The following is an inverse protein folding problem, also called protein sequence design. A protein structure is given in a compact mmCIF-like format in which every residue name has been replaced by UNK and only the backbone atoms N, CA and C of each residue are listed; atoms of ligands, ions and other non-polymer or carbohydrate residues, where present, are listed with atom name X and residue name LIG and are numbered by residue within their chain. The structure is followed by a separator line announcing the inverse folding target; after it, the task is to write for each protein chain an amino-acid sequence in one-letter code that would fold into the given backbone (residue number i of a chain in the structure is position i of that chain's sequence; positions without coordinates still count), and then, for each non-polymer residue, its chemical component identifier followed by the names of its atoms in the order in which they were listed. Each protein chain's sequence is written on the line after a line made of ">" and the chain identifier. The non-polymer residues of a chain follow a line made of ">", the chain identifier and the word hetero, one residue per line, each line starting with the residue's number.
data_IF_953265377573
#
_entry.id   IF_953265377573
#
_cell.length_a   1.000
_cell.length_b   1.000
_cell.length_c   1.000
_cell.angle_alpha   90.00
_cell.angle_beta   90.00
_cell.angle_gamma   90.00
#
_symmetry.space_group_name_H-M   'P 1'
#
loop_
_entity.id
_entity.type
_entity.pdbx_description
1 polymer ?
#
# COMPACT_ATOMS: atom_id res chain seq x y z
N UNK A 1 58.10 19.07 -22.53
CA UNK A 1 56.87 19.28 -21.78
C UNK A 1 55.39 18.82 -22.83
N UNK A 2 56.01 18.97 -24.33
CA UNK A 2 54.83 18.36 -25.23
C UNK A 2 54.86 17.05 -25.56
N UNK A 3 56.11 16.09 -25.19
CA UNK A 3 56.02 14.67 -25.23
C UNK A 3 55.49 13.88 -23.82
N UNK A 4 55.38 14.61 -22.82
CA UNK A 4 54.43 13.87 -21.67
C UNK A 4 52.88 14.18 -21.88
N UNK A 5 52.42 15.10 -22.55
CA UNK A 5 51.70 15.20 -22.50
C UNK A 5 50.99 14.25 -23.54
N UNK A 6 51.65 14.09 -24.80
CA UNK A 6 51.44 13.13 -25.88
C UNK A 6 51.04 11.56 -25.18
N UNK A 7 51.90 11.22 -24.72
CA UNK A 7 52.18 10.14 -23.54
C UNK A 7 50.96 9.94 -22.57
N UNK A 8 50.43 11.20 -22.25
CA UNK A 8 49.15 11.05 -20.72
C UNK A 8 47.96 10.70 -21.84
N UNK A 9 47.61 11.36 -23.15
CA UNK A 9 46.53 11.21 -23.75
C UNK A 9 46.62 9.61 -24.54
N UNK A 10 47.53 9.25 -25.17
CA UNK A 10 47.56 8.00 -25.28
C UNK A 10 47.21 6.93 -24.50
N UNK A 11 48.14 7.17 -23.11
CA UNK A 11 47.72 5.96 -21.91
C UNK A 11 45.59 6.26 -21.87
N UNK A 12 45.35 7.51 -21.65
CA UNK A 12 44.26 7.52 -21.57
C UNK A 12 42.99 6.74 -22.50
N UNK A 13 43.56 7.13 -23.96
CA UNK A 13 43.09 6.14 -25.00
C UNK A 13 42.77 4.89 -25.24
N UNK A 14 44.12 4.12 -24.55
CA UNK A 14 43.74 2.98 -24.28
C UNK A 14 42.82 2.45 -23.08
N UNK A 15 43.03 3.00 -22.05
CA UNK A 15 41.91 2.95 -21.07
C UNK A 15 40.52 2.92 -21.27
N UNK A 16 40.27 4.11 -21.85
CA UNK A 16 39.06 4.32 -22.99
C UNK A 16 38.35 2.59 -23.96
N UNK A 17 39.16 2.43 -24.61
CA UNK A 17 39.02 1.38 -25.38
C UNK A 17 39.03 -0.12 -24.35
N UNK A 18 39.69 -0.38 -23.23
CA UNK A 18 39.45 -1.23 -22.44
C UNK A 18 37.95 -0.95 -22.02
N UNK A 19 37.50 -0.49 -21.08
CA UNK A 19 36.33 -0.26 -20.48
C UNK A 19 35.16 -0.22 -21.59
N UNK A 20 35.10 0.10 -23.00
CA UNK A 20 34.14 0.10 -23.71
C UNK A 20 34.16 -1.58 -23.69
N UNK A 21 35.17 -2.12 -23.69
CA UNK A 21 35.45 -3.94 -24.44
C UNK A 21 34.70 -4.72 -22.45
N UNK A 22 34.97 -4.49 -21.68
CA UNK A 22 34.22 -4.35 -20.55
C UNK A 22 33.06 -4.16 -20.91
N UNK A 23 32.55 -3.21 -20.40
CA UNK A 23 30.95 -2.87 -21.10
C UNK A 23 30.28 -3.85 -22.03
N UNK A 24 30.76 -4.33 -23.17
CA UNK A 24 30.36 -5.23 -24.13
C UNK A 24 30.63 -6.26 -23.56
N UNK A 25 31.07 -7.28 -22.74
CA UNK A 25 31.38 -8.15 -21.92
C UNK A 25 30.14 -8.12 -21.11
N UNK A 26 29.83 -7.22 -20.06
CA UNK A 26 28.40 -7.24 -19.44
C UNK A 26 27.42 -6.96 -19.87
N UNK A 27 27.70 -6.20 -20.77
CA UNK A 27 25.96 -6.38 -22.06
C UNK A 27 25.40 -7.26 -22.62
N UNK A 28 26.60 -8.49 -23.15
CA UNK A 28 26.28 -9.58 -23.59
C UNK A 28 26.16 -10.89 -22.59
N UNK A 29 26.63 -10.59 -21.32
CA UNK A 29 26.40 -11.63 -20.29
C UNK A 29 24.52 -11.22 -19.90
N UNK A 30 23.89 -9.82 -19.63
CA UNK A 30 23.28 -9.56 -19.31
C UNK A 30 22.22 -10.02 -20.57
N UNK A 31 22.48 -9.97 -22.03
CA UNK A 31 21.22 -9.70 -23.09
C UNK A 31 21.03 -11.44 -23.15
N UNK A 32 22.29 -12.59 -22.72
CA UNK A 32 22.09 -13.84 -23.13
C UNK A 32 21.75 -14.61 -21.98
N UNK A 33 21.18 -13.57 -20.51
CA UNK A 33 19.88 -13.73 -19.46
C UNK A 33 19.02 -13.80 -19.63
N UNK A 34 18.67 -12.88 -20.88
CA UNK A 34 16.97 -12.37 -21.10
C UNK A 34 16.21 -12.86 -22.04
N UNK A 35 16.83 -14.48 -22.50
CA UNK A 35 16.14 -14.59 -23.89
C UNK A 35 15.82 -15.71 -23.49
N UNK A 36 15.75 -16.48 -22.19
CA UNK A 36 15.09 -17.82 -22.36
C UNK A 36 14.76 -17.91 -21.08
N UNK A 37 12.86 -17.40 -21.21
CA UNK A 37 12.15 -17.49 -20.18
C UNK A 37 10.79 -17.59 -20.65
N UNK A 38 9.79 -18.05 -21.67
CA UNK A 38 8.98 -18.16 -22.24
C UNK A 38 8.23 -19.48 -20.84
N UNK A 39 7.87 -19.74 -20.22
CA UNK A 39 7.06 -20.35 -19.27
C UNK A 39 6.80 -21.70 -19.18
N UNK A 40 7.60 -22.20 -17.93
CA UNK A 40 7.33 -22.99 -16.91
C UNK A 40 7.24 -22.17 -15.34
N UNK A 41 6.44 -22.11 -14.75
CA UNK A 41 6.20 -21.24 -13.71
C UNK A 41 5.97 -22.74 -12.66
N UNK A 42 6.48 -23.25 -11.96
CA UNK A 42 7.11 -24.51 -11.08
C UNK A 42 6.83 -24.53 -10.03
N UNK A 43 6.62 -25.80 -9.55
CA UNK A 43 5.73 -25.73 -8.10
C UNK A 43 7.34 -25.71 -7.28
N UNK A 44 8.45 -25.15 -7.43
CA UNK A 44 9.44 -24.47 -6.81
C UNK A 44 9.04 -23.22 -6.59
N UNK A 45 8.24 -22.44 -7.07
CA UNK A 45 8.03 -21.19 -6.83
C UNK A 45 7.89 -20.90 -5.50
N UNK A 46 9.14 -19.91 -5.20
CA UNK A 46 8.89 -19.04 -3.58
C UNK A 46 8.24 -17.82 -3.71
N UNK A 47 7.42 -17.62 -2.89
CA UNK A 47 6.61 -16.41 -2.11
C UNK A 47 7.80 -15.34 -1.87
N UNK A 48 8.09 -14.50 -2.88
CA UNK A 48 9.06 -13.27 -2.57
C UNK A 48 8.48 -12.51 -0.99
N UNK A 49 9.75 -12.66 -0.27
CA UNK A 49 9.98 -11.91 0.83
C UNK A 49 9.91 -10.60 0.58
N UNK A 50 10.12 -9.74 1.31
CA UNK A 50 10.49 -8.47 0.98
C UNK A 50 11.78 -8.22 0.36
N UNK A 51 11.88 -7.65 -0.51
CA UNK A 51 13.28 -7.13 -1.44
C UNK A 51 14.60 -7.09 -0.43
N UNK A 52 14.08 -6.26 0.89
CA UNK A 52 14.84 -5.98 2.12
C UNK A 52 13.91 -5.73 3.00
N UNK A 53 14.64 -6.10 4.53
CA UNK A 53 14.49 -5.79 5.51
C UNK A 53 15.31 -5.41 6.56
N UNK A 54 14.54 -4.23 7.53
CA UNK A 54 15.30 -3.23 7.94
C UNK A 54 15.26 -3.91 9.67
N UNK A 55 16.43 -4.17 10.16
CA UNK A 55 17.04 -4.75 11.69
C UNK A 55 16.32 -3.75 12.49
N UNK A 56 15.80 -3.59 13.58
CA UNK A 56 15.12 -2.91 14.72
C UNK A 56 16.46 -2.49 15.51
N UNK A 57 16.85 -1.17 15.14
CA UNK A 57 18.08 -0.63 15.39
C UNK A 57 17.12 0.50 16.58
N UNK A 58 18.19 0.84 17.56
CA UNK A 58 18.13 1.27 18.99
C UNK A 58 17.34 2.60 18.78
N UNK A 59 17.30 3.78 18.07
CA UNK A 59 16.53 4.63 17.48
C UNK A 59 15.40 4.33 16.79
N UNK A 60 15.10 3.45 15.98
CA UNK A 60 13.85 2.97 15.80
C UNK A 60 12.94 2.31 16.89
N UNK A 61 13.30 1.80 17.10
CA UNK A 61 12.98 1.61 19.05
C UNK A 61 12.06 2.50 19.77
N UNK A 62 13.26 3.40 19.91
CA UNK A 62 12.60 4.73 20.59
C UNK A 62 11.59 5.40 20.18
N UNK A 63 11.82 5.72 18.65
CA UNK A 63 10.42 6.23 17.52
C UNK A 63 9.44 5.61 17.76
N UNK A 64 9.20 4.11 17.66
CA UNK A 64 8.45 2.96 17.47
C UNK A 64 8.34 1.88 19.14
N UNK A 65 7.88 2.64 19.77
CA UNK A 65 8.32 1.89 21.12
C UNK A 65 7.40 0.14 21.65
N UNK A 66 6.51 0.18 20.36
CA UNK A 66 5.38 -1.51 19.86
C UNK A 66 5.79 -1.64 18.93
N UNK A 67 7.12 -1.69 18.38
CA UNK A 67 7.97 -2.16 16.84
C UNK A 67 8.32 -3.94 16.82
N UNK A 68 8.62 -4.04 18.13
CA UNK A 68 8.68 -5.37 18.52
C UNK A 68 7.70 -6.36 18.94
N UNK A 69 6.23 -5.51 19.17
CA UNK A 69 4.95 -6.34 19.49
C UNK A 69 4.29 -7.04 18.67
N UNK A 70 3.47 -8.53 18.58
CA UNK A 70 2.87 -9.30 17.67
C UNK A 70 1.87 -8.21 17.24
N UNK A 71 2.10 -7.54 15.76
CA UNK A 71 1.12 -6.57 15.45
C UNK A 71 -0.53 -7.34 15.41
N UNK A 72 -0.49 -8.75 15.49
CA UNK A 72 -2.06 -9.24 15.33
C UNK A 72 -2.70 -9.85 16.68
N UNK A 73 -1.85 -9.36 17.93
CA UNK A 73 -1.96 -9.88 19.33
C UNK A 73 -2.09 -8.46 19.76
N UNK A 74 -1.76 -7.68 19.68
CA UNK A 74 -1.47 -6.12 20.31
C UNK A 74 -3.19 -5.64 20.31
N UNK A 75 -4.55 -5.85 20.72
CA UNK A 75 -5.21 -5.36 20.55
C UNK A 75 -5.87 -3.68 21.20
N UNK A 76 -6.15 -2.81 20.62
CA UNK A 76 -6.59 -1.24 21.99
C UNK A 76 -7.84 -1.87 23.12
N UNK A 77 -7.57 -1.34 23.94
CA UNK A 77 -8.58 -1.20 24.88
C UNK A 77 -9.60 -0.34 24.95
N UNK A 78 -10.81 -0.73 25.45
CA UNK A 78 -11.79 0.66 25.20
C UNK A 78 -11.30 2.10 25.15
N UNK A 79 -10.66 2.32 26.59
CA UNK A 79 -10.10 3.63 26.99
C UNK A 79 -9.65 4.45 25.73
N UNK A 80 -8.45 3.10 25.49
CA UNK A 80 -7.45 3.57 24.20
C UNK A 80 -7.92 3.81 22.63
N UNK A 81 -9.12 3.17 22.57
CA UNK A 81 -9.97 3.32 21.66
C UNK A 81 -10.52 4.65 21.65
N UNK A 82 -11.31 4.89 22.47
CA UNK A 82 -11.89 5.84 22.62
C UNK A 82 -11.05 7.45 22.80
N UNK A 83 -10.06 7.50 23.67
CA UNK A 83 -9.02 8.61 22.91
C UNK A 83 -8.85 8.70 21.70
N UNK A 84 -8.20 7.76 21.27
CA UNK A 84 -7.27 7.45 19.72
C UNK A 84 -8.49 7.71 18.94
N UNK A 85 -9.81 6.84 18.39
CA UNK A 85 -10.77 7.30 17.56
C UNK A 85 -12.14 8.20 18.15
N UNK A 86 -12.31 8.23 19.22
CA UNK A 86 -13.27 9.06 19.54
C UNK A 86 -13.62 10.21 19.94
N UNK A 87 -12.30 10.41 21.08
CA UNK A 87 -11.28 11.68 21.32
C UNK A 87 -11.08 13.13 19.91
N UNK A 88 -11.10 12.34 19.12
CA UNK A 88 -10.47 12.67 17.26
C UNK A 88 -12.39 14.08 16.72
N UNK A 89 -11.67 15.03 16.11
CA UNK A 89 -12.83 15.25 16.17
C UNK A 89 -13.14 14.78 14.48
N UNK A 90 -14.63 14.96 14.25
CA UNK A 90 -15.52 14.05 12.91
C UNK A 90 -15.59 15.26 12.10
N UNK A 91 -14.87 15.15 10.86
CA UNK A 91 -15.02 15.96 9.61
C UNK A 91 -16.54 15.49 9.23
N UNK A 92 -16.59 17.04 9.23
CA UNK A 92 -18.32 17.06 7.73
C UNK A 92 -18.19 16.62 6.57
N UNK A 93 -16.69 16.77 6.24
CA UNK A 93 -16.80 16.46 4.78
C UNK A 93 -16.69 15.18 4.48
N UNK A 94 -16.76 14.00 5.21
CA UNK A 94 -16.08 13.04 5.14
C UNK A 94 -17.41 12.00 5.52
N UNK A 95 -17.57 10.99 4.48
CA UNK A 95 -18.72 10.13 5.08
C UNK A 95 -18.33 8.83 5.42
N UNK A 96 -18.70 8.49 7.10
CA UNK A 96 -17.80 7.65 8.24
C UNK A 96 -18.77 6.18 7.61
N UNK A 97 -19.75 6.66 7.15
CA UNK A 97 -21.17 4.98 7.47
C UNK A 97 -20.93 4.48 5.95
N UNK A 98 -20.76 3.22 5.82
CA UNK A 98 -20.28 2.57 4.82
C UNK A 98 -22.08 2.50 4.59
N UNK A 99 -21.95 1.95 2.62
CA UNK A 99 -23.18 1.47 2.22
C UNK A 99 -24.29 0.88 3.20
N UNK A 100 -25.70 1.01 3.40
CA UNK A 100 -26.50 -0.18 4.51
C UNK A 100 -26.49 -1.32 3.72
N UNK A 101 -27.05 -2.21 4.34
CA UNK A 101 -26.55 -3.91 4.21
C UNK A 101 -28.57 -3.84 3.67
N UNK A 102 -28.60 -4.92 3.02
CA UNK A 102 -29.17 -5.42 2.51
C UNK A 102 -30.26 -6.47 3.32
N UNK A 103 -31.51 -5.89 3.71
CA UNK A 103 -32.52 -6.54 4.62
C UNK A 103 -32.70 -7.90 4.11
N UNK A 104 -32.83 -7.96 2.76
CA UNK A 104 -33.28 -9.55 2.04
C UNK A 104 -32.12 -9.99 2.17
N UNK A 105 -31.00 -10.06 2.38
CA UNK A 105 -30.26 -10.97 2.13
C UNK A 105 -30.43 -12.58 2.98
N UNK A 106 -30.25 -13.59 2.62
CA UNK A 106 -30.27 -14.59 3.66
C UNK A 106 -29.50 -14.78 5.06
N UNK A 107 -30.09 -15.36 6.10
CA UNK A 107 -29.04 -15.32 7.81
C UNK A 107 -28.01 -15.63 7.40
N UNK A 108 -27.06 -16.68 6.74
CA UNK A 108 -25.65 -16.95 6.83
C UNK A 108 -24.85 -15.74 6.11
N UNK A 109 -25.31 -15.43 5.16
CA UNK A 109 -24.92 -14.01 4.32
C UNK A 109 -24.96 -12.96 5.44
N UNK A 110 -26.31 -12.59 6.08
CA UNK A 110 -26.17 -11.22 6.92
C UNK A 110 -25.00 -11.36 8.14
N UNK A 111 -24.40 -12.59 8.74
CA UNK A 111 -23.27 -12.81 9.76
C UNK A 111 -21.83 -11.86 8.75
N UNK A 112 -21.50 -12.68 7.47
CA UNK A 112 -20.44 -12.38 7.16
C UNK A 112 -20.57 -10.75 6.47
N UNK A 113 -21.26 -10.60 5.90
CA UNK A 113 -21.72 -8.73 5.45
C UNK A 113 -21.69 -8.03 6.91
N UNK A 114 -22.27 -8.85 8.46
CA UNK A 114 -21.98 -7.57 9.06
C UNK A 114 -20.71 -7.18 9.45
N UNK A 115 -20.12 -8.44 9.60
CA UNK A 115 -18.73 -8.45 9.94
C UNK A 115 -17.92 -7.36 8.80
N UNK A 116 -18.12 -7.59 7.43
CA UNK A 116 -17.47 -6.53 6.56
C UNK A 116 -18.02 -5.55 6.51
N UNK A 117 -19.36 -5.11 7.26
CA UNK A 117 -19.69 -4.01 7.20
C UNK A 117 -18.47 -2.86 8.84
N UNK A 118 -18.57 -4.01 9.90
CA UNK A 118 -17.86 -3.38 11.01
C UNK A 118 -16.12 -3.28 10.44
N UNK A 119 -16.02 -4.15 9.84
CA UNK A 119 -14.35 -3.56 9.47
C UNK A 119 -14.20 -2.81 8.31
N UNK A 120 -15.32 -2.57 7.66
CA UNK A 120 -15.11 -0.91 6.59
C UNK A 120 -15.65 0.25 7.82
N UNK A 121 -16.46 -0.02 8.80
CA UNK A 121 -16.53 1.33 9.96
C UNK A 121 -15.63 1.53 10.55
N UNK A 122 -14.51 0.55 11.07
CA UNK A 122 -13.57 0.93 11.69
C UNK A 122 -12.54 1.40 10.81
N UNK A 123 -12.29 0.74 9.61
CA UNK A 123 -11.11 1.36 8.61
C UNK A 123 -11.66 2.97 8.57
N UNK A 124 -12.63 3.28 8.06
CA UNK A 124 -13.19 4.34 7.80
C UNK A 124 -13.34 5.76 9.39
N UNK A 125 -12.91 5.25 10.38
CA UNK A 125 -12.30 5.72 11.57
C UNK A 125 -11.66 5.83 12.06
N UNK A 126 -10.37 4.90 11.78
CA UNK A 126 -8.90 5.28 11.09
C UNK A 126 -8.44 6.38 10.65
N UNK A 127 -9.08 6.88 9.30
CA UNK A 127 -8.52 8.21 9.18
C UNK A 127 -8.57 9.08 10.22
N UNK A 128 -9.30 8.89 11.38
CA UNK A 128 -9.52 10.25 12.30
C UNK A 128 -8.68 11.26 12.26
N UNK A 129 -7.85 10.44 13.33
CA UNK A 129 -6.45 10.64 13.61
C UNK A 129 -5.60 11.68 13.24
N UNK A 130 -5.94 10.66 11.80
CA UNK A 130 -4.60 11.26 10.56
C UNK A 130 -5.19 12.86 10.18
N UNK A 131 -7.04 12.87 9.77
CA UNK A 131 -7.25 13.90 9.62
C UNK A 131 -7.38 15.40 10.57
N UNK A 132 -7.35 14.81 11.84
CA UNK A 132 -7.14 15.54 12.74
C UNK A 132 -5.51 16.00 12.84
N UNK A 133 -4.70 15.70 12.36
CA UNK A 133 -3.03 15.88 12.51
C UNK A 133 -3.25 16.80 11.07
N UNK A 134 -4.15 16.94 10.37
CA UNK A 134 -3.86 17.58 9.05
C UNK A 134 -4.21 18.95 9.50
N UNK A 135 -5.44 18.79 10.33
CA UNK A 135 -6.07 20.16 10.35
C UNK A 135 -5.06 20.77 11.48
N UNK A 136 -4.50 20.40 12.56
CA UNK A 136 -3.79 21.00 13.56
C UNK A 136 -2.44 21.82 13.39
N UNK A 137 -2.08 21.13 11.56
CA UNK A 137 -0.90 21.57 11.14
C UNK A 137 -1.03 22.75 10.70
N UNK A 138 -2.13 22.69 9.61
CA UNK A 138 -2.66 23.83 8.88
C UNK A 138 -3.16 25.10 9.93
N UNK A 139 -3.94 24.74 11.07
CA UNK A 139 -4.17 25.50 11.85
C UNK A 139 -2.83 26.73 12.67
N UNK A 140 -2.17 25.66 12.69
CA UNK A 140 -0.48 26.26 13.23
C UNK A 140 -0.29 27.53 12.67
N UNK A 141 -0.47 28.02 11.18
CA UNK A 141 0.32 28.37 10.22
C UNK A 141 1.56 28.01 10.04
N UNK A 142 1.90 26.44 10.32
CA UNK A 142 3.24 26.07 9.84
C UNK A 142 3.40 26.75 8.03
N UNK A 143 4.50 26.99 8.06
CA UNK A 143 5.04 27.78 6.81
C UNK A 143 5.25 26.68 5.61
N UNK A 144 4.43 26.24 4.75
CA UNK A 144 4.60 25.36 3.85
C UNK A 144 5.58 25.70 2.81
N UNK A 145 6.79 25.72 2.78
CA UNK A 145 7.92 25.90 1.79
C UNK A 145 7.78 24.69 1.35
N UNK A 146 7.92 25.03 -0.57
CA UNK A 146 7.60 23.88 -0.75
C UNK A 146 8.11 22.46 -1.00
N UNK A 147 9.18 22.26 -0.25
CA UNK A 147 10.30 21.10 0.28
C UNK A 147 10.04 20.25 1.26
N UNK A 148 8.74 20.71 2.13
CA UNK A 148 8.62 20.28 4.03
C UNK A 148 7.37 19.80 4.06
N UNK A 149 6.76 18.86 3.50
CA UNK A 149 5.17 18.46 3.65
C UNK A 149 5.53 16.86 3.51
N UNK A 150 6.42 16.28 3.70
CA UNK A 150 6.38 14.32 3.74
C UNK A 150 5.16 13.24 4.39
N UNK A 151 5.60 14.32 5.43
CA UNK A 151 4.11 14.04 6.74
C UNK A 151 3.40 14.02 6.12
N UNK A 152 2.77 15.46 5.32
CA UNK A 152 1.38 15.25 4.70
C UNK A 152 1.14 14.33 3.53
N UNK A 153 2.23 13.84 3.08
CA UNK A 153 2.01 13.29 1.42
C UNK A 153 2.16 11.43 2.33
N UNK A 154 2.59 11.45 2.98
CA UNK A 154 2.36 10.00 4.31
C UNK A 154 1.23 9.71 4.42
N UNK A 155 0.61 10.97 5.05
CA UNK A 155 -1.06 10.93 5.53
C UNK A 155 -2.01 10.63 4.48
N UNK A 156 -1.71 11.52 2.78
CA UNK A 156 -2.29 11.43 2.18
C UNK A 156 -2.50 9.49 1.25
N UNK A 157 -1.03 9.08 1.60
CA UNK A 157 -1.00 7.93 0.86
C UNK A 157 -1.70 6.81 1.79
N UNK A 158 -1.60 6.90 3.40
CA UNK A 158 -2.57 6.05 3.98
C UNK A 158 -3.70 6.29 3.89
N UNK A 159 -3.69 7.74 3.66
CA UNK A 159 -5.73 7.94 3.64
C UNK A 159 -6.12 7.22 2.18
N UNK A 160 -5.21 6.71 1.09
CA UNK A 160 -5.48 6.41 -0.24
C UNK A 160 -5.81 4.77 0.00
N UNK A 161 -4.76 4.56 0.55
CA UNK A 161 -4.88 2.80 0.79
C UNK A 161 -5.68 2.64 1.95
N UNK A 162 -5.89 3.09 2.56
CA UNK A 162 -7.83 2.71 3.40
C UNK A 162 -8.70 2.99 2.56
N UNK A 163 -8.81 4.15 1.93
CA UNK A 163 -10.01 4.28 1.20
C UNK A 163 -10.07 3.14 -0.30
N UNK A 164 -8.65 2.51 -0.80
CA UNK A 164 -8.62 1.72 -2.04
C UNK A 164 -9.59 0.49 -0.94
N UNK A 165 -8.76 0.18 0.01
CA UNK A 165 -9.25 -1.53 1.11
C UNK A 165 -11.22 -1.25 0.73
N UNK A 166 -11.62 -0.05 1.67
CA UNK A 166 -12.66 0.17 2.09
C UNK A 166 -13.53 -0.13 0.95
N UNK A 167 -13.28 0.74 -0.78
CA UNK A 167 -13.76 0.07 -1.67
C UNK A 167 -13.99 -0.79 -2.31
N UNK A 168 -12.78 -1.91 -2.16
CA UNK A 168 -13.03 -3.10 -2.26
C UNK A 168 -13.72 -4.40 -1.54
N UNK A 169 -13.73 -3.78 0.18
CA UNK A 169 -14.66 -4.99 0.43
C UNK A 169 -16.10 -4.37 0.26
N UNK A 170 -16.58 -2.74 -0.37
CA UNK A 170 -17.90 -2.57 -0.78
C UNK A 170 -18.21 -2.79 -1.86
N UNK A 171 -16.98 -3.64 -3.07
CA UNK A 171 -17.08 -3.99 -3.81
C UNK A 171 -17.56 -5.97 -3.83
N UNK A 172 -17.04 -6.10 -2.80
CA UNK A 172 -17.12 -7.89 -2.33
C UNK A 172 -18.65 -7.62 -1.71
N UNK A 173 -19.05 -6.89 -0.91
CA UNK A 173 -20.62 -6.79 -0.42
C UNK A 173 -21.24 -6.44 -1.66
N UNK A 174 -21.07 -5.92 -2.35
CA UNK A 174 -22.14 -5.68 -3.67
C UNK A 174 -21.97 -6.71 -4.45
N UNK A 175 -20.83 -7.52 -5.08
CA UNK A 175 -20.65 -8.72 -5.67
C UNK A 175 -21.62 -10.10 -4.75
N UNK A 176 -21.07 -10.28 -3.42
CA UNK A 176 -21.74 -11.29 -3.01
C UNK A 176 -23.21 -11.36 -2.68
N UNK A 177 -24.21 -9.80 -2.81
CA UNK A 177 -25.87 -9.67 -3.09
C UNK A 177 -26.10 -10.37 -4.08
N UNK A 178 -25.78 -9.50 -5.23
CA UNK A 178 -25.85 -9.94 -6.39
C UNK A 178 -25.67 -11.70 -7.07
N UNK A 179 -24.40 -12.26 -6.37
CA UNK A 179 -24.66 -13.79 -6.58
C UNK A 179 -25.91 -14.71 -5.77
N UNK A 180 -26.22 -13.57 -4.17
CA UNK A 180 -26.90 -14.50 -3.70
C UNK A 180 -28.58 -14.16 -4.12
N UNK A 181 -28.85 -12.95 -4.44
CA UNK A 181 -30.02 -12.97 -5.15
C UNK A 181 -30.21 -13.54 -6.70
N UNK A 182 -29.35 -14.20 -7.42
CA UNK A 182 -29.63 -14.56 -8.70
C UNK A 182 -30.09 -13.62 -9.35
N UNK A 183 -29.32 -12.29 -8.89
CA UNK A 183 -29.92 -11.33 -10.29
C UNK A 183 -29.58 -11.41 -11.88
N UNK A 184 -29.90 -11.32 -12.81
CA UNK A 184 -29.71 -11.28 -13.81
C UNK A 184 -29.04 -10.33 -14.35
N UNK A 185 -28.06 -10.38 -14.88
CA UNK A 185 -26.82 -8.87 -15.36
C UNK A 185 -25.34 -9.24 -14.54
N UNK A 186 -24.84 -8.15 -14.68
CA UNK A 186 -23.69 -8.12 -13.85
C UNK A 186 -24.21 -6.82 -12.81
N UNK A 187 -23.10 -7.46 -11.40
CA UNK A 187 -23.29 -6.20 -10.41
C UNK A 187 -22.69 -4.86 -10.67
N UNK A 188 -22.93 -4.00 -10.65
CA UNK A 188 -22.71 -2.66 -10.21
C UNK A 188 -21.30 -2.42 -10.03
N UNK A 189 -20.41 -2.01 -11.10
CA UNK A 189 -19.38 -1.78 -10.46
C UNK A 189 -18.64 -0.76 -9.71
N UNK A 190 -17.67 -0.48 -8.26
CA UNK A 190 -17.55 0.60 -8.16
C UNK A 190 -16.25 0.91 -8.18
N UNK A 191 -15.58 0.09 -8.56
CA UNK A 191 -13.72 0.04 -8.96
C UNK A 191 -14.20 -0.53 -10.86
N UNK A 192 -13.74 0.35 -11.43
CA UNK A 192 -13.21 0.18 -12.76
C UNK A 192 -12.75 -1.74 -13.13
N UNK A 193 -12.97 -2.41 -13.78
CA UNK A 193 -12.33 -3.52 -13.95
C UNK A 193 -10.83 -3.94 -14.76
N UNK A 194 -10.39 -2.89 -15.19
CA UNK A 194 -9.28 -2.23 -15.30
C UNK A 194 -7.97 -2.21 -13.99
N UNK A 195 -8.84 -1.66 -12.91
CA UNK A 195 -7.30 -1.84 -11.27
C UNK A 195 -7.63 -2.79 -10.82
N UNK A 196 -6.32 -2.96 -10.85
CA UNK A 196 -6.06 -3.97 -9.65
C UNK A 196 -5.97 -3.58 -8.31
N UNK A 197 -7.44 -3.99 -7.60
CA UNK A 197 -7.05 -3.81 -5.78
C UNK A 197 -5.81 -4.21 -5.44
N UNK A 198 -5.69 -3.83 -4.30
CA UNK A 198 -5.00 -4.27 -3.09
C UNK A 198 -5.35 -5.58 -2.50
N UNK A 199 -6.06 -5.99 -2.26
CA UNK A 199 -7.05 -7.24 -1.76
C UNK A 199 -7.85 -7.71 -3.06
N UNK A 200 -7.26 -8.92 -3.71
CA UNK A 200 -8.30 -9.71 -4.82
C UNK A 200 -9.36 -9.90 -3.92
N UNK A 201 -10.59 -9.73 -4.57
CA UNK A 201 -12.18 -10.00 -4.15
C UNK A 201 -12.15 -11.79 -3.63
N UNK A 202 -11.07 -12.31 -4.82
CA UNK A 202 -11.56 -13.92 -4.61
C UNK A 202 -10.80 -14.51 -3.28
N UNK A 203 -10.12 -13.59 -2.47
CA UNK A 203 -9.45 -13.86 -1.31
C UNK A 203 -10.04 -13.73 -0.18
N UNK A 204 -11.57 -12.87 -0.20
CA UNK A 204 -12.12 -13.07 1.01
C UNK A 204 -13.51 -13.63 1.07
N UNK A 205 -13.68 -14.16 0.00
CA UNK A 205 -15.26 -15.57 -0.41
C UNK A 205 -14.51 -16.72 0.81
N UNK A 206 -13.44 -17.19 0.80
CA UNK A 206 -13.05 -18.38 1.82
C UNK A 206 -13.88 -18.75 2.94
#
# INVERSE_FOLDING_TARGET
>A
MESQLLEIIQNLSLKVEALYADRERTNTHQEHTMDMQEQDIDPYAKTRAPQVEIEAYPELMDAIPNMEEDFFRSPLTDEERKEIIYGQAKFSGMKYQPPPLNDAAAPAVKKVYSMLYSIQSSLALITRPLDQYVHDQLRRNRQFSDEKSEDLDLICIVRTLISDLVSTITQSRINNVHKTMVLLGRATQLIESSIKPLIEADKLDS
#
